data_IF_490520354981
#
_entry.id   IF_490520354981
#
_cell.length_a   1.000
_cell.length_b   1.000
_cell.length_c   1.000
_cell.angle_alpha   90.00
_cell.angle_beta   90.00
_cell.angle_gamma   90.00
#
_symmetry.space_group_name_H-M   'P 1'
#
loop_
_entity.id
_entity.type
_entity.pdbx_description
1 polymer ?
#
# COMPACT_ATOMS: atom_id res chain seq x y z
N UNK A 1 50.84 12.58 14.86
CA UNK A 1 49.67 11.78 14.91
C UNK A 1 48.60 11.54 14.03
N UNK A 2 48.24 10.08 13.56
CA UNK A 2 48.05 9.57 12.46
C UNK A 2 46.46 10.63 11.84
N UNK A 3 46.76 10.43 10.20
CA UNK A 3 45.78 11.00 9.25
C UNK A 3 44.68 9.91 9.10
N UNK A 4 43.08 10.63 9.57
CA UNK A 4 41.85 9.70 9.70
C UNK A 4 41.79 10.12 8.30
N UNK A 5 42.13 8.85 7.57
CA UNK A 5 41.02 8.23 6.03
C UNK A 5 39.80 8.41 6.31
N UNK A 6 39.04 8.77 5.72
CA UNK A 6 37.56 8.55 5.57
C UNK A 6 37.46 7.77 4.20
N UNK A 7 37.12 6.46 4.38
CA UNK A 7 36.87 5.48 3.28
C UNK A 7 35.13 5.83 2.93
N UNK A 8 35.42 6.61 1.72
CA UNK A 8 33.74 6.27 1.26
C UNK A 8 33.59 4.66 0.36
N UNK A 9 32.26 4.08 0.95
CA UNK A 9 31.69 2.94 0.23
C UNK A 9 30.90 3.44 -0.91
N UNK A 10 31.13 3.12 -1.72
CA UNK A 10 30.30 2.91 -3.18
C UNK A 10 28.66 2.31 -2.83
N UNK A 11 27.58 3.24 -2.49
CA UNK A 11 26.62 2.72 -2.61
C UNK A 11 25.90 2.28 -3.97
N UNK A 12 26.18 0.36 -4.13
CA UNK A 12 25.71 -0.26 -5.91
C UNK A 12 24.22 0.32 -5.89
N UNK A 13 24.01 1.00 -6.37
CA UNK A 13 22.96 1.29 -7.13
C UNK A 13 21.90 0.07 -7.53
N UNK A 14 20.97 -0.44 -6.97
CA UNK A 14 20.24 -1.82 -7.98
C UNK A 14 20.25 -0.98 -9.30
N UNK A 15 20.75 -1.47 -10.68
CA UNK A 15 20.16 -1.64 -11.76
C UNK A 15 18.96 -1.94 -11.90
N UNK A 16 17.76 -0.75 -11.77
CA UNK A 16 16.67 -1.27 -12.27
C UNK A 16 16.16 -2.32 -13.41
N UNK A 17 15.45 -2.88 -12.97
CA UNK A 17 15.36 -4.40 -14.04
C UNK A 17 14.26 -3.71 -15.10
N UNK A 18 14.58 -3.57 -16.33
CA UNK A 18 13.78 -3.41 -17.33
C UNK A 18 12.32 -4.20 -17.79
N UNK A 19 11.55 -4.08 -16.83
CA UNK A 19 10.06 -4.87 -16.77
C UNK A 19 9.63 -4.24 -18.32
N UNK A 20 9.73 -5.25 -19.24
CA UNK A 20 9.41 -5.18 -20.42
C UNK A 20 8.07 -4.87 -20.22
N UNK A 21 7.50 -3.75 -19.92
CA UNK A 21 5.97 -3.70 -19.61
C UNK A 21 5.26 -4.19 -21.36
N UNK A 22 4.79 -5.23 -21.53
CA UNK A 22 3.32 -5.61 -22.57
C UNK A 22 3.22 -4.18 -22.65
N UNK A 23 3.19 -3.45 -23.60
CA UNK A 23 1.94 -2.66 -23.85
C UNK A 23 0.76 -3.41 -24.42
N UNK A 24 -0.51 -3.49 -24.17
CA UNK A 24 -1.84 -4.00 -24.32
C UNK A 24 -1.90 -2.67 -25.46
N UNK A 25 -2.29 -2.97 -26.25
CA UNK A 25 -3.25 -2.43 -27.85
C UNK A 25 -3.48 -1.11 -27.40
N UNK A 26 -2.69 -0.28 -27.64
CA UNK A 26 -2.98 1.28 -28.28
C UNK A 26 -3.37 1.08 -29.39
N UNK A 27 -5.02 1.43 -29.78
CA UNK A 27 -5.42 1.64 -30.77
C UNK A 27 -5.15 2.83 -31.12
N UNK A 28 -4.22 3.45 -32.09
CA UNK A 28 -3.80 4.46 -32.49
C UNK A 28 -5.42 5.11 -33.26
N UNK A 29 -5.61 6.51 -33.00
CA UNK A 29 -6.61 7.40 -33.38
C UNK A 29 -5.93 8.36 -34.58
N UNK A 30 -6.23 7.67 -36.08
CA UNK A 30 -5.72 8.70 -36.74
C UNK A 30 -6.92 9.66 -37.80
N UNK A 31 -6.49 11.17 -37.42
CA UNK A 31 -7.44 11.76 -38.08
C UNK A 31 -7.49 11.29 -39.60
N UNK A 32 -8.90 12.10 -40.20
CA UNK A 32 -9.22 12.42 -41.49
C UNK A 32 -8.02 13.28 -42.03
N UNK A 33 -7.42 12.31 -43.63
CA UNK A 33 -7.76 13.84 -44.40
C UNK A 33 -7.35 12.70 -45.95
N UNK A 34 -8.60 12.50 -46.73
CA UNK A 34 -8.71 12.68 -48.40
C UNK A 34 -7.88 11.95 -48.89
N UNK A 35 -8.56 10.74 -50.10
CA UNK A 35 -7.86 10.30 -51.23
C UNK A 35 -9.04 9.19 -51.59
N UNK A 36 -9.16 9.30 -52.38
CA UNK A 36 -10.46 8.40 -53.70
C UNK A 36 -10.28 7.11 -54.08
N UNK A 37 -10.68 6.22 -54.43
CA UNK A 37 -11.32 4.89 -54.91
C UNK A 37 -10.70 3.56 -54.46
N UNK A 38 -11.65 3.08 -53.87
CA UNK A 38 -11.83 1.69 -54.23
C UNK A 38 -12.75 0.57 -53.19
N UNK A 39 -13.65 -0.24 -53.84
CA UNK A 39 -14.23 -0.74 -53.39
C UNK A 39 -13.14 -2.12 -52.61
N UNK A 40 -13.65 -2.05 -51.34
CA UNK A 40 -13.35 -3.14 -50.30
C UNK A 40 -14.17 -2.71 -48.90
N UNK A 41 -15.37 -3.55 -49.58
CA UNK A 41 -15.59 -4.59 -49.09
C UNK A 41 -15.24 -5.56 -47.42
N UNK A 42 -15.19 -4.86 -46.58
CA UNK A 42 -14.30 -6.12 -45.54
C UNK A 42 -15.33 -7.26 -45.26
N UNK A 43 -14.33 -8.84 -45.55
CA UNK A 43 -15.02 -9.76 -45.80
C UNK A 43 -16.09 -10.00 -44.23
N UNK A 44 -16.84 -10.00 -45.18
CA UNK A 44 -18.13 -10.10 -43.84
C UNK A 44 -17.63 -11.42 -42.65
N UNK A 45 -17.18 -11.86 -41.76
CA UNK A 45 -17.11 -12.64 -40.75
C UNK A 45 -18.23 -13.58 -40.96
N UNK A 46 -17.98 -14.68 -41.22
CA UNK A 46 -19.85 -15.76 -41.28
C UNK A 46 -19.64 -16.20 -39.77
N UNK A 47 -21.13 -15.53 -39.49
CA UNK A 47 -21.27 -15.46 -38.15
C UNK A 47 -22.58 -16.57 -38.32
N UNK A 48 -22.11 -17.27 -39.03
CA UNK A 48 -23.07 -18.57 -38.62
C UNK A 48 -22.63 -19.41 -37.52
N UNK A 49 -23.71 -20.69 -37.27
CA UNK A 49 -23.94 -21.39 -35.92
C UNK A 49 -21.97 -22.03 -36.09
N UNK A 50 -21.61 -22.23 -37.46
CA UNK A 50 -20.30 -22.96 -37.57
C UNK A 50 -19.45 -22.12 -37.63
N UNK A 51 -19.54 -20.95 -36.71
CA UNK A 51 -18.43 -20.00 -36.63
C UNK A 51 -17.21 -20.74 -35.64
N UNK A 52 -16.24 -20.22 -35.50
CA UNK A 52 -15.36 -20.39 -34.30
C UNK A 52 -15.61 -20.20 -32.66
N UNK A 53 -16.70 -18.63 -32.70
CA UNK A 53 -17.65 -18.51 -31.63
C UNK A 53 -18.57 -19.10 -31.00
N UNK A 54 -19.47 -19.82 -32.01
CA UNK A 54 -20.52 -20.92 -31.89
C UNK A 54 -19.64 -22.33 -31.29
N UNK A 55 -18.66 -22.24 -32.00
CA UNK A 55 -18.06 -24.03 -31.68
C UNK A 55 -17.48 -24.02 -30.36
N UNK A 56 -17.07 -22.90 -30.06
CA UNK A 56 -16.59 -22.21 -28.65
C UNK A 56 -17.25 -22.45 -27.24
N UNK A 57 -18.71 -22.12 -27.94
CA UNK A 57 -19.77 -21.66 -27.11
C UNK A 57 -20.35 -23.28 -27.07
N UNK A 58 -20.36 -23.92 -28.01
CA UNK A 58 -21.24 -25.63 -27.89
C UNK A 58 -19.71 -26.42 -27.09
N UNK A 59 -18.45 -26.14 -27.33
CA UNK A 59 -17.29 -26.94 -26.50
C UNK A 59 -17.49 -26.63 -24.78
N UNK A 60 -17.92 -25.16 -24.63
CA UNK A 60 -18.00 -24.77 -23.16
C UNK A 60 -19.18 -25.43 -22.58
N UNK A 61 -20.11 -25.20 -23.46
CA UNK A 61 -21.68 -25.78 -22.85
C UNK A 61 -21.53 -27.49 -22.91
N UNK A 62 -21.22 -28.40 -23.89
CA UNK A 62 -20.65 -29.38 -23.58
C UNK A 62 -19.82 -29.73 -21.84
N UNK A 63 -18.85 -28.90 -22.27
CA UNK A 63 -17.94 -29.10 -20.88
C UNK A 63 -18.31 -28.57 -19.40
N UNK A 64 -19.37 -27.41 -19.48
CA UNK A 64 -20.22 -27.32 -18.28
C UNK A 64 -20.97 -28.18 -17.76
N UNK A 65 -21.87 -29.01 -18.73
CA UNK A 65 -22.37 -30.15 -18.81
C UNK A 65 -21.73 -31.57 -17.73
N UNK A 66 -20.83 -31.96 -18.64
CA UNK A 66 -19.93 -32.64 -18.24
C UNK A 66 -19.30 -32.45 -16.78
N UNK A 67 -18.46 -31.45 -16.80
CA UNK A 67 -17.93 -30.80 -15.70
C UNK A 67 -19.07 -31.64 -14.59
N UNK A 68 -20.45 -30.71 -14.74
CA UNK A 68 -21.52 -30.81 -13.56
C UNK A 68 -21.89 -31.98 -13.21
N UNK A 69 -22.12 -33.62 -14.26
CA UNK A 69 -22.44 -34.77 -14.58
C UNK A 69 -20.89 -35.60 -13.84
N UNK A 70 -19.50 -34.95 -13.93
CA UNK A 70 -18.61 -35.72 -13.48
C UNK A 70 -18.04 -34.99 -12.63
N UNK A 71 -18.24 -33.72 -11.75
CA UNK A 71 -17.50 -33.48 -10.56
C UNK A 71 -17.66 -34.29 -9.37
N UNK A 72 -16.48 -34.73 -9.15
CA UNK A 72 -16.09 -35.29 -7.90
C UNK A 72 -17.26 -35.17 -6.70
N UNK A 73 -18.01 -35.60 -5.72
CA UNK A 73 -18.16 -35.45 -4.82
C UNK A 73 -18.13 -34.42 -3.81
N UNK A 74 -18.12 -33.43 -2.93
CA UNK A 74 -17.64 -33.10 -2.05
C UNK A 74 -17.30 -33.72 -0.46
N UNK A 75 -15.90 -34.59 -1.27
CA UNK A 75 -15.75 -35.34 -0.14
C UNK A 75 -14.43 -36.68 -0.04
N UNK A 76 -14.85 -36.64 -1.61
CA UNK A 76 -13.77 -37.82 -2.08
C UNK A 76 -13.32 -37.26 -2.96
N UNK A 77 -11.71 -37.49 -2.52
CA UNK A 77 -10.55 -36.43 -2.56
C UNK A 77 -10.23 -36.09 -4.48
N UNK A 78 -10.44 -35.14 -5.22
CA UNK A 78 -10.78 -35.16 -6.14
C UNK A 78 -9.20 -35.13 -6.27
N UNK A 79 -8.83 -35.82 -7.55
CA UNK A 79 -7.24 -35.82 -8.01
C UNK A 79 -6.49 -34.41 -8.18
N UNK A 80 -7.11 -33.67 -8.90
CA UNK A 80 -7.05 -32.01 -9.11
C UNK A 80 -6.86 -31.87 -7.51
N UNK A 81 -7.85 -31.97 -6.60
CA UNK A 81 -7.21 -31.22 -5.95
C UNK A 81 -6.16 -31.51 -4.73
N UNK A 82 -5.86 -33.30 -4.81
CA UNK A 82 -4.29 -33.91 -4.22
C UNK A 82 -3.81 -33.51 -4.93
N UNK A 83 -3.08 -33.23 -6.57
CA UNK A 83 -2.11 -32.47 -7.19
C UNK A 83 -2.14 -30.91 -7.14
N UNK A 84 -3.35 -30.18 -6.66
CA UNK A 84 -3.06 -28.72 -6.14
C UNK A 84 -2.62 -28.93 -4.85
N UNK A 85 -2.74 -29.70 -3.60
CA UNK A 85 -2.35 -29.64 -2.59
C UNK A 85 -0.58 -30.04 -2.70
N UNK A 86 -0.04 -31.14 -3.26
CA UNK A 86 1.09 -31.37 -3.43
C UNK A 86 1.96 -30.31 -3.62
N UNK A 87 1.59 -29.07 -4.94
CA UNK A 87 2.24 -28.21 -5.02
C UNK A 87 1.91 -26.95 -4.36
N UNK A 88 0.63 -27.01 -3.59
CA UNK A 88 0.64 -25.87 -3.09
C UNK A 88 1.61 -26.16 -1.09
N UNK A 89 1.84 -24.51 -1.61
CA UNK A 89 2.87 -24.18 0.46
C UNK A 89 1.82 -24.92 1.24
N UNK A 90 2.80 -25.64 2.50
CA UNK A 90 2.08 -25.99 3.22
C UNK A 90 1.17 -24.35 4.29
N UNK A 91 -0.18 -24.74 4.69
CA UNK A 91 -0.69 -23.92 5.33
C UNK A 91 0.12 -23.37 6.56
N UNK A 92 0.94 -24.42 7.30
CA UNK A 92 1.73 -23.55 8.69
C UNK A 92 2.54 -22.29 7.82
N UNK A 93 3.50 -22.35 6.39
CA UNK A 93 3.86 -21.35 5.87
C UNK A 93 2.99 -19.78 5.93
N UNK A 94 1.90 -19.96 5.32
CA UNK A 94 1.11 -19.03 5.56
C UNK A 94 0.42 -18.21 6.95
N UNK A 95 0.26 -19.32 8.27
CA UNK A 95 0.26 -18.95 8.95
C UNK A 95 0.85 -17.81 9.90
N UNK A 96 2.26 -18.68 9.73
CA UNK A 96 3.72 -17.82 10.04
C UNK A 96 3.87 -16.58 9.52
N UNK A 97 3.44 -16.28 7.88
CA UNK A 97 3.55 -15.16 7.39
C UNK A 97 2.45 -13.76 8.04
N UNK A 98 1.40 -14.48 8.07
CA UNK A 98 0.25 -13.69 8.85
C UNK A 98 0.55 -13.35 10.25
N UNK A 99 1.06 -13.93 11.04
CA UNK A 99 1.37 -13.78 12.53
C UNK A 99 2.43 -12.67 11.92
N UNK A 100 3.61 -13.06 11.43
CA UNK A 100 4.29 -11.66 11.01
C UNK A 100 3.93 -10.20 10.50
N UNK A 101 3.28 -10.05 9.94
CA UNK A 101 2.25 -9.80 9.35
C UNK A 101 1.28 -8.45 10.23
N UNK A 102 1.16 -9.54 11.61
CA UNK A 102 -0.04 -8.97 12.33
C UNK A 102 0.93 -8.66 12.91
N UNK A 103 1.68 -8.75 13.48
CA UNK A 103 3.23 -8.16 14.54
C UNK A 103 3.63 -7.13 13.87
N UNK A 104 4.31 -6.92 12.84
CA UNK A 104 4.54 -5.79 12.12
C UNK A 104 3.78 -4.38 12.12
N UNK A 105 2.52 -4.53 11.84
CA UNK A 105 0.95 -3.91 11.80
C UNK A 105 0.62 -3.66 13.06
N UNK A 106 1.21 -4.33 14.09
CA UNK A 106 0.65 -3.73 15.50
C UNK A 106 1.51 -3.11 16.20
N UNK A 107 2.90 -3.70 15.78
CA UNK A 107 4.24 -2.67 16.57
C UNK A 107 4.27 -1.20 15.50
N UNK A 108 3.75 -0.78 14.30
CA UNK A 108 3.24 0.53 13.30
C UNK A 108 2.19 1.35 14.08
N UNK A 109 1.07 0.48 14.52
CA UNK A 109 -0.02 1.13 15.03
C UNK A 109 0.04 1.45 16.74
N UNK A 110 0.77 0.36 17.64
CA UNK A 110 1.44 1.47 18.59
C UNK A 110 2.59 2.63 18.18
N UNK A 111 3.31 2.86 17.49
CA UNK A 111 3.92 3.72 17.15
C UNK A 111 3.45 4.99 16.84
N UNK A 112 2.25 4.75 16.07
CA UNK A 112 1.52 5.54 15.54
C UNK A 112 0.21 6.36 16.55
N UNK A 113 0.04 5.55 17.59
CA UNK A 113 -0.94 5.66 18.58
C UNK A 113 0.01 6.71 19.82
N UNK A 114 1.36 6.26 19.70
CA UNK A 114 2.22 7.02 21.02
C UNK A 114 2.21 8.61 19.97
N UNK A 115 2.61 8.55 18.93
CA UNK A 115 2.43 10.15 18.04
C UNK A 115 1.51 10.97 18.06
N UNK A 116 0.45 9.76 17.91
CA UNK A 116 -0.76 10.71 17.96
C UNK A 116 -1.51 11.53 18.91
N UNK A 117 -1.09 10.66 20.34
CA UNK A 117 -1.24 11.25 21.69
C UNK A 117 -0.28 12.37 22.15
N UNK A 118 0.64 12.20 21.62
CA UNK A 118 2.09 13.16 21.51
C UNK A 118 0.94 14.61 21.29
N UNK A 119 0.12 15.96 22.63
CA UNK A 119 0.43 16.99 22.83
C UNK A 119 1.38 17.55 22.54
N UNK A 120 1.67 18.59 21.57
CA UNK A 120 3.06 19.46 21.82
C UNK A 120 2.69 20.46 23.12
N UNK A 121 3.84 20.76 23.92
CA UNK A 121 3.67 21.66 25.24
C UNK A 121 2.99 22.92 25.21
N UNK A 122 2.13 22.94 26.04
CA UNK A 122 1.42 23.96 26.03
C UNK A 122 2.80 25.27 26.28
N UNK A 123 2.46 26.23 25.41
CA UNK A 123 3.08 27.39 25.43
C UNK A 123 2.34 28.71 25.89
N UNK A 124 2.38 29.49 26.71
CA UNK A 124 1.64 30.54 26.62
C UNK A 124 2.41 31.95 26.79
N UNK A 125 2.28 32.53 25.70
CA UNK A 125 3.19 33.77 25.57
C UNK A 125 2.89 35.03 26.20
N UNK A 126 3.57 35.50 27.31
CA UNK A 126 3.51 36.26 28.42
C UNK A 126 4.06 37.62 27.74
N UNK A 127 3.53 38.86 27.93
CA UNK A 127 4.46 40.30 27.77
C UNK A 127 5.29 40.87 28.52
N UNK A 128 5.26 39.81 29.93
CA UNK A 128 5.96 39.99 31.20
C UNK A 128 6.01 39.27 31.97
N UNK A 129 7.01 37.88 31.56
CA UNK A 129 7.09 36.74 31.97
C UNK A 129 7.79 37.17 33.19
N UNK A 130 8.21 37.97 33.69
CA UNK A 130 8.82 38.69 35.48
C UNK A 130 7.74 38.28 36.02
N UNK A 131 6.23 38.00 35.67
CA UNK A 131 4.96 38.02 36.44
C UNK A 131 4.59 36.67 37.10
N UNK A 132 5.52 35.94 36.58
CA UNK A 132 5.25 34.20 37.04
C UNK A 132 6.15 34.58 38.41
N UNK A 133 7.33 35.04 38.85
CA UNK A 133 8.40 35.07 39.40
C UNK A 133 7.45 35.74 40.82
N UNK A 134 6.67 36.88 40.60
CA UNK A 134 6.06 37.81 41.49
C UNK A 134 4.97 37.61 41.25
N UNK A 135 4.18 36.94 42.17
CA UNK A 135 2.77 36.79 42.79
C UNK A 135 2.41 38.35 43.26
N UNK A 136 0.84 38.40 43.35
CA UNK A 136 0.45 39.92 43.49
C UNK A 136 0.03 39.51 45.62
N UNK A 137 0.43 39.74 46.43
CA UNK A 137 0.04 39.31 48.45
C UNK A 137 -1.09 39.78 48.15
N UNK A 138 -2.02 40.67 47.54
CA UNK A 138 -3.41 41.05 47.80
C UNK A 138 -4.44 40.54 47.31
N UNK A 139 -4.03 39.26 46.23
CA UNK A 139 -4.80 38.56 44.96
C UNK A 139 -4.62 37.23 45.10
N UNK A 140 -3.94 37.16 45.77
CA UNK A 140 -4.16 34.85 45.75
C UNK A 140 -5.14 34.50 46.83
N UNK A 141 -5.97 33.39 46.17
CA UNK A 141 -6.60 32.33 47.65
C UNK A 141 -5.77 31.90 47.85
N UNK A 142 -5.84 31.40 49.16
CA UNK A 142 -5.11 29.93 49.94
C UNK A 142 -5.54 28.91 49.05
N UNK A 143 -3.95 28.21 48.91
CA UNK A 143 -3.68 27.32 47.66
C UNK A 143 -3.20 27.41 46.68
N UNK A 144 -3.12 28.93 45.82
CA UNK A 144 -2.87 29.26 44.81
C UNK A 144 -1.41 29.14 44.47
N UNK A 145 -0.39 28.57 45.21
CA UNK A 145 0.81 28.51 44.61
C UNK A 145 0.85 27.01 43.48
N UNK A 146 1.14 27.32 42.64
CA UNK A 146 1.58 26.04 41.68
C UNK A 146 2.85 25.82 41.89
N UNK A 147 3.31 24.66 41.81
CA UNK A 147 4.73 24.26 41.27
C UNK A 147 5.33 25.14 40.08
N UNK A 148 6.31 25.62 39.97
CA UNK A 148 6.75 26.06 38.24
C UNK A 148 7.89 25.36 38.58
N UNK A 149 8.87 24.62 39.34
CA UNK A 149 9.91 23.93 39.17
C UNK A 149 9.84 23.75 37.38
N UNK A 150 9.28 23.22 36.33
CA UNK A 150 9.26 22.84 35.67
C UNK A 150 8.80 23.70 34.24
N UNK A 151 8.57 24.90 34.38
CA UNK A 151 8.55 26.15 33.28
C UNK A 151 9.64 26.56 32.83
N UNK A 152 9.91 26.68 32.15
CA UNK A 152 11.16 26.85 31.02
C UNK A 152 10.91 28.32 30.42
N UNK A 153 11.17 29.58 30.61
CA UNK A 153 11.22 30.55 29.76
C UNK A 153 11.68 31.13 28.78
N UNK A 154 11.30 30.77 27.45
CA UNK A 154 11.95 31.23 26.25
C UNK A 154 11.98 32.64 25.96
N UNK A 155 13.44 33.09 25.38
CA UNK A 155 13.57 34.22 25.09
C UNK A 155 13.71 34.50 23.89
N UNK A 156 13.33 36.22 22.79
CA UNK A 156 13.58 35.55 21.18
C UNK A 156 15.17 35.60 21.14
N UNK A 157 16.47 35.20 21.74
CA UNK A 157 17.70 35.22 21.33
C UNK A 157 17.87 33.55 21.38
N UNK A 158 17.15 32.15 22.00
CA UNK A 158 16.96 31.07 21.92
C UNK A 158 16.22 30.65 21.35
N UNK A 159 15.80 31.20 20.08
CA UNK A 159 14.83 30.57 19.10
C UNK A 159 15.66 29.93 17.89
N UNK A 160 16.75 29.82 17.47
CA UNK A 160 17.36 28.70 17.10
C UNK A 160 18.14 27.71 17.24
#
# INVERSE_FOLDING_TARGET
>A
MQSLARTRLPLARPAAASLRARRFLASDAHHDEHAHHDEHAVPARPEGFTSTGWRLFLLLSVGTVAFYKYAPAPGDGAYLTAYIRHYMQHPQVWEDVNIQNLLVSKAAQESALVIADARPPVVHRLRYPQAIDRPTPFLAPVGAHVDLSNVVVKTDKQSS
#
